data_IF_037233076965
#
_entry.id   IF_037233076965
#
_cell.length_a   1.000
_cell.length_b   1.000
_cell.length_c   1.000
_cell.angle_alpha   90.00
_cell.angle_beta   90.00
_cell.angle_gamma   90.00
#
_symmetry.space_group_name_H-M   'P 1'
#
loop_
_entity.id
_entity.type
_entity.pdbx_description
1 polymer ?
#
# COMPACT_ATOMS: atom_id res chain seq x y z
N UNK A 1 -5.87 -10.68 -21.99
CA UNK A 1 -5.31 -11.14 -20.48
C UNK A 1 -4.69 -11.71 -19.95
N UNK A 2 -3.71 -11.84 -19.10
CA UNK A 2 -3.42 -13.15 -18.43
C UNK A 2 -3.54 -12.79 -16.92
N UNK A 3 -3.89 -14.30 -16.29
CA UNK A 3 -4.20 -14.19 -14.77
C UNK A 3 -3.39 -15.63 -14.12
N UNK A 4 -2.72 -15.50 -13.50
CA UNK A 4 -2.38 -16.24 -12.69
C UNK A 4 -2.80 -15.87 -11.36
N UNK A 5 -2.95 -17.68 -10.61
CA UNK A 5 -3.23 -17.66 -9.06
C UNK A 5 -2.36 -18.31 -8.90
N UNK A 6 -1.17 -18.52 -7.57
CA UNK A 6 -0.94 -19.54 -6.69
C UNK A 6 -1.34 -19.68 -5.87
N UNK A 7 -2.21 -21.12 -5.36
CA UNK A 7 -3.00 -21.01 -3.79
C UNK A 7 -2.37 -21.19 -3.31
N UNK A 8 -1.01 -21.64 -3.06
CA UNK A 8 -0.41 -22.37 -2.10
C UNK A 8 0.40 -20.78 -1.32
N UNK A 9 0.70 -20.37 -1.87
CA UNK A 9 1.25 -18.87 -1.22
C UNK A 9 0.25 -17.99 -1.57
N UNK A 10 -1.14 -18.04 -1.62
CA UNK A 10 -2.42 -17.41 -1.59
C UNK A 10 -1.57 -15.66 -2.54
N UNK A 11 -1.10 -16.15 -3.98
CA UNK A 11 -0.48 -15.26 -4.36
C UNK A 11 -1.16 -15.23 -5.65
N UNK A 12 -1.58 -13.50 -6.42
CA UNK A 12 -2.39 -13.40 -7.89
C UNK A 12 -1.87 -12.12 -8.29
N UNK A 13 -1.71 -12.95 -9.89
CA UNK A 13 -1.63 -11.70 -10.73
C UNK A 13 -2.09 -11.81 -11.57
N UNK A 14 -2.52 -10.24 -12.19
CA UNK A 14 -3.41 -9.63 -13.12
C UNK A 14 -2.74 -9.31 -13.89
N UNK A 15 -3.14 -9.08 -15.64
CA UNK A 15 -2.41 -8.69 -16.45
C UNK A 15 -3.73 -8.39 -17.15
N UNK A 16 -4.10 -7.23 -17.66
CA UNK A 16 -5.47 -6.91 -18.35
C UNK A 16 -4.80 -5.95 -19.28
N UNK A 17 -5.29 -5.95 -20.70
CA UNK A 17 -5.05 -4.63 -21.51
C UNK A 17 -5.78 -4.47 -22.64
N UNK A 18 -6.53 -3.37 -22.94
CA UNK A 18 -7.76 -2.38 -23.31
C UNK A 18 -6.69 -1.99 -24.55
N UNK A 19 -7.28 -2.14 -25.57
CA UNK A 19 -7.51 -1.02 -26.82
C UNK A 19 -7.99 0.14 -26.61
N UNK A 20 -7.26 1.45 -26.58
CA UNK A 20 -7.99 2.96 -26.60
C UNK A 20 -7.97 3.23 -28.51
N UNK A 21 -9.86 3.81 -28.32
CA UNK A 21 -10.66 3.50 -29.44
C UNK A 21 -10.07 4.49 -30.37
N UNK A 22 -9.15 5.83 -29.62
CA UNK A 22 -8.86 6.88 -30.13
C UNK A 22 -7.47 6.85 -31.17
N UNK A 23 -6.59 5.77 -30.13
CA UNK A 23 -5.29 5.21 -30.80
C UNK A 23 -5.07 4.40 -30.75
N UNK A 24 -5.30 3.32 -32.08
CA UNK A 24 -5.15 2.13 -32.01
C UNK A 24 -4.20 1.51 -32.19
N UNK A 25 -2.77 2.25 -31.84
CA UNK A 25 -1.77 1.70 -32.03
C UNK A 25 -1.21 1.98 -30.14
N UNK A 26 -1.83 2.35 -29.41
CA UNK A 26 -1.48 2.45 -27.90
C UNK A 26 -2.84 1.49 -27.32
N UNK A 27 -2.15 0.89 -25.90
CA UNK A 27 -3.39 0.28 -25.11
C UNK A 27 -3.25 0.71 -24.02
N UNK A 28 -4.09 0.50 -23.14
CA UNK A 28 -3.95 1.00 -21.38
C UNK A 28 -4.02 -0.76 -21.23
N UNK A 29 -2.99 -0.66 -20.54
CA UNK A 29 -2.66 -1.65 -19.55
C UNK A 29 -3.15 -1.60 -18.23
N UNK A 30 -3.41 -2.52 -17.53
CA UNK A 30 -3.74 -2.92 -16.23
C UNK A 30 -2.92 -4.23 -15.45
N UNK A 31 -2.08 -3.75 -14.69
CA UNK A 31 -1.12 -4.91 -13.72
C UNK A 31 -1.64 -5.04 -12.52
N UNK A 32 -2.39 -5.83 -11.90
CA UNK A 32 -2.58 -5.99 -10.61
C UNK A 32 -1.48 -7.17 -9.92
N UNK A 33 -1.04 -7.13 -8.86
CA UNK A 33 -0.19 -7.95 -8.07
C UNK A 33 -0.89 -7.66 -6.52
N UNK A 34 -1.66 -9.24 -6.32
CA UNK A 34 -1.83 -9.45 -4.85
C UNK A 34 -0.93 -10.77 -4.00
N UNK A 35 -0.51 -10.24 -2.98
CA UNK A 35 0.24 -11.70 -2.53
C UNK A 35 0.26 -11.60 -0.43
N UNK A 36 0.65 -12.47 -0.39
CA UNK A 36 0.69 -12.57 1.33
C UNK A 36 1.79 -13.09 1.67
N UNK A 37 2.86 -12.12 2.12
CA UNK A 37 4.24 -12.64 2.61
C UNK A 37 4.79 -13.27 3.56
N UNK A 38 3.41 -13.22 4.40
CA UNK A 38 3.66 -14.02 5.97
C UNK A 38 3.83 -15.42 5.73
N UNK A 39 4.95 -16.03 5.57
CA UNK A 39 4.84 -17.88 5.41
C UNK A 39 4.99 -18.45 6.84
N UNK A 40 4.66 -17.59 8.11
CA UNK A 40 4.99 -18.35 9.14
C UNK A 40 3.35 -18.66 9.92
N UNK A 41 2.25 -19.11 9.47
CA UNK A 41 1.05 -18.75 9.77
C UNK A 41 0.37 -18.13 11.19
N UNK A 42 1.47 -17.04 11.41
CA UNK A 42 1.13 -16.50 12.96
C UNK A 42 0.85 -15.14 12.60
N UNK A 43 0.34 -15.03 11.50
CA UNK A 43 0.12 -13.39 11.21
C UNK A 43 -0.32 -13.25 9.55
N UNK A 44 -0.34 -12.72 8.81
CA UNK A 44 -0.32 -12.57 7.68
C UNK A 44 0.23 -10.40 7.32
N UNK A 45 0.72 -10.99 6.38
CA UNK A 45 1.03 -9.41 5.39
C UNK A 45 0.54 -9.48 3.97
N UNK A 46 0.01 -8.70 3.30
CA UNK A 46 -0.95 -8.99 2.31
C UNK A 46 -0.49 -7.73 1.53
N UNK A 47 -0.06 -7.66 0.65
CA UNK A 47 0.01 -6.29 -0.38
C UNK A 47 -0.62 -6.57 -1.78
N UNK A 48 -1.21 -5.56 -1.83
CA UNK A 48 -1.81 -5.42 -3.35
C UNK A 48 -1.07 -4.39 -4.20
N UNK A 49 -0.71 -4.32 -5.04
CA UNK A 49 0.18 -3.51 -6.06
C UNK A 49 -0.31 -3.37 -7.45
N UNK A 50 -1.06 -2.57 -7.60
CA UNK A 50 -1.47 -2.74 -9.06
C UNK A 50 -1.17 -1.10 -9.64
N UNK A 51 -0.97 -1.47 -11.01
CA UNK A 51 -0.44 -0.22 -11.90
C UNK A 51 -1.40 -0.20 -13.35
N UNK A 52 -1.77 0.98 -13.46
CA UNK A 52 -2.43 1.38 -14.56
C UNK A 52 -1.46 2.53 -15.28
N UNK A 53 -1.32 2.13 -16.38
CA UNK A 53 -0.34 2.73 -17.27
C UNK A 53 -0.50 3.09 -19.23
N UNK A 54 -0.49 3.32 -19.77
CA UNK A 54 -0.36 3.81 -21.70
C UNK A 54 1.16 3.66 -21.94
N UNK A 55 1.24 2.78 -23.01
CA UNK A 55 2.32 2.36 -23.43
C UNK A 55 2.79 3.94 -24.79
N UNK A 56 1.79 4.33 -25.41
CA UNK A 56 2.14 5.47 -26.06
C UNK A 56 2.31 6.70 -25.84
N UNK A 57 1.48 7.37 -24.38
CA UNK A 57 1.52 8.34 -23.98
C UNK A 57 2.05 8.88 -22.78
N UNK A 58 2.91 7.79 -22.39
CA UNK A 58 4.47 8.15 -21.31
C UNK A 58 3.74 8.37 -19.65
N UNK A 59 2.49 7.71 -19.67
CA UNK A 59 1.93 8.27 -18.10
C UNK A 59 1.51 6.76 -17.24
N UNK A 60 1.84 6.83 -16.22
CA UNK A 60 1.74 5.49 -15.29
C UNK A 60 1.21 6.14 -14.10
N UNK A 61 -0.14 5.21 -13.36
CA UNK A 61 -0.97 5.36 -12.12
C UNK A 61 -0.40 4.08 -11.63
N UNK A 62 0.01 4.56 -10.37
CA UNK A 62 0.38 3.67 -9.20
C UNK A 62 -0.61 3.41 -7.92
N UNK A 63 -1.26 2.60 -7.58
CA UNK A 63 -1.53 2.10 -6.27
C UNK A 63 -0.74 0.94 -5.59
N UNK A 64 -0.39 0.96 -4.25
CA UNK A 64 0.23 0.37 -3.22
C UNK A 64 -0.71 0.53 -1.98
N UNK A 65 -0.73 -1.07 -1.43
CA UNK A 65 -1.45 -1.01 -0.53
C UNK A 65 -1.23 -2.37 0.33
N UNK A 66 -0.77 -2.10 1.64
CA UNK A 66 -0.13 -3.29 2.45
C UNK A 66 -1.35 -3.29 3.76
N UNK A 67 -1.73 -3.88 4.04
CA UNK A 67 -2.00 -5.02 5.83
C UNK A 67 -1.44 -6.14 5.98
N UNK A 68 -0.90 -5.63 7.30
CA UNK A 68 -0.40 -6.51 8.26
C UNK A 68 -0.62 -7.07 9.50
N UNK A 69 -1.16 -8.05 9.97
CA UNK A 69 -0.75 -8.63 11.49
C UNK A 69 0.28 -9.41 11.78
N UNK A 70 0.67 -9.28 12.82
CA UNK A 70 1.53 -10.22 13.56
C UNK A 70 1.52 -10.59 14.85
N UNK A 71 0.77 -12.08 15.03
CA UNK A 71 0.64 -11.93 16.57
C UNK A 71 1.77 -12.19 17.39
N UNK A 72 3.23 -12.71 16.92
CA UNK A 72 4.12 -12.91 17.61
C UNK A 72 4.60 -11.58 18.27
N UNK A 73 4.44 -10.26 17.53
CA UNK A 73 4.83 -8.89 17.39
C UNK A 73 3.94 -8.08 17.90
N UNK A 74 2.38 -8.67 17.86
CA UNK A 74 1.90 -7.76 18.56
C UNK A 74 1.32 -6.84 18.00
N UNK A 75 1.31 -6.51 16.69
CA UNK A 75 1.66 -5.77 15.45
C UNK A 75 0.41 -5.79 14.21
N UNK A 76 0.03 -4.77 14.12
CA UNK A 76 -0.86 -4.16 13.30
C UNK A 76 -0.28 -3.03 12.39
N UNK A 77 -0.02 -3.18 10.93
CA UNK A 77 0.44 -2.11 10.27
C UNK A 77 -0.59 -2.49 8.96
N UNK A 78 -1.16 -0.67 8.37
CA UNK A 78 -2.37 -0.76 7.17
C UNK A 78 -1.09 0.14 6.68
N UNK A 79 -1.14 0.55 5.36
CA UNK A 79 -0.51 1.55 4.40
C UNK A 79 -1.63 1.55 2.63
N UNK A 80 -1.46 2.72 2.44
CA UNK A 80 -2.27 2.88 1.24
C UNK A 80 -1.58 4.15 0.50
N UNK A 81 -1.04 4.44 -0.77
CA UNK A 81 -0.48 4.64 -1.11
C UNK A 81 -0.51 5.01 -2.62
N UNK A 82 -0.93 6.20 -3.22
CA UNK A 82 -1.58 6.66 -4.87
C UNK A 82 0.05 7.03 -5.43
N UNK A 83 0.47 6.93 -6.63
CA UNK A 83 1.27 7.66 -7.17
C UNK A 83 0.82 8.20 -8.66
N UNK A 84 0.48 9.70 -8.68
CA UNK A 84 0.22 9.87 -9.68
C UNK A 84 0.88 10.42 -10.94
N UNK A 85 0.29 9.87 -12.55
CA UNK A 85 0.85 10.08 -13.47
C UNK A 85 1.51 11.69 -13.50
N UNK A 86 2.45 11.63 -14.21
CA UNK A 86 3.21 12.93 -15.13
C UNK A 86 4.30 13.52 -13.86
N UNK A 87 4.09 14.12 -12.82
CA UNK A 87 4.68 14.17 -11.64
C UNK A 87 5.61 13.57 -10.88
N UNK A 88 4.83 11.94 -11.03
CA UNK A 88 4.89 10.87 -10.39
C UNK A 88 4.48 11.84 -8.30
N UNK A 89 3.92 12.42 -8.33
CA UNK A 89 3.04 13.10 -7.01
C UNK A 89 2.64 11.80 -6.21
N UNK A 90 3.20 11.37 -5.13
CA UNK A 90 2.88 10.51 -4.12
C UNK A 90 1.57 10.89 -3.13
N UNK A 91 0.71 10.51 -2.84
CA UNK A 91 -0.62 10.78 -1.36
C UNK A 91 -1.01 9.46 -1.23
N UNK A 92 -0.43 9.46 0.20
CA UNK A 92 -1.39 8.07 1.12
C UNK A 92 -0.60 8.49 2.34
N UNK A 93 -0.82 7.37 3.14
CA UNK A 93 -1.46 6.88 4.69
C UNK A 93 -0.71 6.24 4.94
N UNK A 94 -0.33 5.60 5.88
CA UNK A 94 0.35 4.56 6.47
C UNK A 94 0.13 4.69 8.15
N UNK A 95 -0.17 3.63 8.78
CA UNK A 95 -0.47 3.31 10.04
C UNK A 95 0.07 2.56 10.70
N UNK A 96 0.93 2.25 12.33
CA UNK A 96 0.77 1.19 12.83
C UNK A 96 0.41 1.09 14.16
N UNK A 97 -0.07 -0.24 14.60
CA UNK A 97 -0.40 -0.32 16.23
C UNK A 97 0.30 -1.58 16.63
N UNK A 98 1.00 -1.10 17.88
CA UNK A 98 1.54 -2.32 18.89
C UNK A 98 1.04 -2.14 20.06
N UNK A 99 1.18 -3.14 20.78
CA UNK A 99 1.02 -2.86 22.36
C UNK A 99 1.32 -1.73 22.82
N UNK A 100 2.19 -1.04 22.86
CA UNK A 100 2.55 0.22 23.48
C UNK A 100 2.63 1.64 23.20
N UNK A 101 2.73 1.62 21.75
CA UNK A 101 2.54 3.15 20.08
C UNK A 101 1.71 2.19 19.18
N UNK A 102 1.46 3.74 18.70
CA UNK A 102 0.55 3.84 17.86
C UNK A 102 1.03 5.19 16.53
N UNK A 103 1.30 4.91 15.75
CA UNK A 103 1.48 5.48 14.64
C UNK A 103 0.90 5.74 13.39
N UNK A 104 0.85 7.12 12.80
CA UNK A 104 0.13 7.49 11.75
C UNK A 104 0.93 8.79 10.76
N UNK A 105 1.08 8.16 9.46
CA UNK A 105 2.03 9.35 8.83
C UNK A 105 1.06 9.31 7.48
N UNK A 106 1.19 10.82 7.48
CA UNK A 106 0.47 11.31 6.16
C UNK A 106 1.43 11.81 5.21
N UNK A 107 1.45 11.21 4.00
CA UNK A 107 1.88 11.09 2.60
C UNK A 107 1.41 12.55 1.62
N UNK A 108 2.14 13.90 1.58
CA UNK A 108 1.56 14.49 0.42
C UNK A 108 2.21 15.13 -0.51
N UNK A 109 2.67 14.97 -1.70
CA UNK A 109 3.28 15.59 -2.82
C UNK A 109 4.94 15.30 -2.61
N UNK A 110 4.73 13.76 -2.14
CA UNK A 110 6.25 13.01 -1.78
C UNK A 110 6.60 13.21 -0.54
N UNK A 111 6.21 14.57 0.31
CA UNK A 111 6.85 14.70 1.29
C UNK A 111 5.96 13.85 2.61
N UNK A 112 6.06 13.89 3.82
CA UNK A 112 5.46 13.38 4.48
C UNK A 112 4.69 14.80 5.86
N UNK A 113 3.86 14.83 5.42
CA UNK A 113 3.16 16.40 6.02
C UNK A 113 2.32 16.23 7.55
N UNK A 114 2.24 14.82 7.65
CA UNK A 114 1.13 14.90 8.79
C UNK A 114 1.90 13.66 9.75
N UNK A 115 1.93 13.65 10.75
CA UNK A 115 2.91 12.48 11.67
C UNK A 115 2.09 12.99 13.07
N UNK A 116 1.21 11.59 13.85
CA UNK A 116 0.72 11.65 14.84
C UNK A 116 1.75 10.17 15.78
N UNK A 117 2.09 10.21 16.86
CA UNK A 117 2.64 9.36 17.20
C UNK A 117 2.06 9.32 18.99
N UNK A 118 1.71 7.94 19.29
CA UNK A 118 0.78 7.99 20.68
C UNK A 118 1.96 6.53 21.05
N UNK A 119 2.52 7.20 22.56
CA UNK A 119 3.08 6.23 22.97
C UNK A 119 2.02 5.50 24.46
N UNK A 120 1.60 4.47 24.79
CA UNK A 120 0.67 3.96 26.10
C UNK A 120 1.89 2.81 26.61
N UNK A 121 1.36 3.48 28.15
CA UNK A 121 1.88 1.51 28.92
C UNK A 121 0.74 1.43 29.90
N UNK A 122 -0.07 0.35 29.25
CA UNK A 122 -1.52 -0.29 29.50
C UNK A 122 -1.31 -0.71 31.24
N UNK A 123 0.42 -0.95 31.90
CA UNK A 123 0.21 -1.57 33.11
C UNK A 123 0.22 -0.16 34.11
N UNK A 124 0.81 0.95 33.60
CA UNK A 124 0.81 2.31 34.13
C UNK A 124 -0.11 3.16 34.56
N UNK A 125 -0.81 2.73 33.28
CA UNK A 125 -2.07 3.99 32.92
C UNK A 125 -1.52 5.25 31.74
N UNK A 126 -0.04 4.77 31.94
CA UNK A 126 0.58 6.21 30.86
C UNK A 126 0.26 6.54 29.45
N UNK A 127 -0.07 7.39 29.34
CA UNK A 127 0.06 8.00 27.76
C UNK A 127 0.34 9.07 27.06
N UNK A 128 1.04 9.15 26.30
CA UNK A 128 1.72 10.35 25.60
C UNK A 128 1.46 10.38 24.01
N UNK A 129 1.20 11.67 23.46
CA UNK A 129 0.72 11.64 22.23
C UNK A 129 1.90 12.62 21.48
N UNK A 130 1.82 12.45 20.35
CA UNK A 130 2.91 13.79 19.80
C UNK A 130 2.44 13.89 18.24
N UNK A 131 2.39 15.16 17.90
CA UNK A 131 1.52 15.22 16.40
C UNK A 131 2.67 16.42 15.90
N UNK A 132 2.84 16.44 14.70
CA UNK A 132 3.49 17.15 13.83
C UNK A 132 2.64 17.21 12.54
N UNK A 133 2.69 18.37 11.81
CA UNK A 133 2.33 19.17 10.61
C UNK A 133 3.10 19.80 10.14
N UNK A 134 3.43 19.44 8.90
CA UNK A 134 4.81 20.64 7.86
C UNK A 134 3.72 21.48 7.15
#
# INVERSE_FOLDING_TARGET
GKFEIDADRMDMNSNLEFDIFTNPNDKIIFNGKFGNSDASGRGFNITNDVEIFSKGLDWKLKLHEHTGLSFERRLVTYGSEVTLPLNEWRFGAHAYASETNFEVIGVFFNEEVVKANAVYDLNKHDFSMESSVK
#
